data_IF_917204637585
#
_entry.id   IF_917204637585
#
_cell.length_a   1.000
_cell.length_b   1.000
_cell.length_c   1.000
_cell.angle_alpha   90.00
_cell.angle_beta   90.00
_cell.angle_gamma   90.00
#
_symmetry.space_group_name_H-M   'P 1'
#
loop_
_entity.id
_entity.type
_entity.pdbx_description
1 polymer ?
#
# COMPACT_ATOMS: atom_id res chain seq x y z
N UNK A 1 -27.71 10.92 -12.91
CA UNK A 1 -26.89 11.19 -13.99
C UNK A 1 -25.39 11.59 -13.54
N UNK A 2 -25.13 12.16 -12.27
CA UNK A 2 -23.74 12.83 -11.89
C UNK A 2 -22.81 11.78 -12.08
N UNK A 3 -22.67 10.15 -11.72
CA UNK A 3 -22.22 9.25 -12.01
C UNK A 3 -21.57 9.36 -12.98
N UNK A 4 -22.07 9.27 -14.27
CA UNK A 4 -21.74 9.56 -15.97
C UNK A 4 -20.73 10.61 -15.83
N UNK A 5 -21.13 11.50 -15.53
CA UNK A 5 -20.47 13.04 -15.41
C UNK A 5 -19.49 12.82 -15.41
N UNK A 6 -19.07 12.69 -14.10
CA UNK A 6 -17.67 11.97 -13.25
C UNK A 6 -16.86 11.39 -14.00
N UNK A 7 -17.47 10.21 -14.28
CA UNK A 7 -16.44 9.08 -15.36
C UNK A 7 -16.58 9.91 -16.60
N UNK A 8 -17.07 10.40 -17.49
CA UNK A 8 -16.87 10.88 -18.55
C UNK A 8 -15.51 11.98 -18.49
N UNK A 9 -15.68 12.99 -17.13
CA UNK A 9 -14.55 14.00 -16.89
C UNK A 9 -12.87 13.21 -16.30
N UNK A 10 -13.03 11.96 -15.77
CA UNK A 10 -12.06 11.06 -15.38
C UNK A 10 -11.19 10.62 -16.15
N UNK A 11 -12.06 9.78 -17.20
CA UNK A 11 -11.52 8.95 -18.77
C UNK A 11 -11.17 9.56 -19.51
N UNK A 12 -10.35 10.85 -20.02
CA UNK A 12 -10.14 11.51 -20.82
C UNK A 12 -9.04 11.45 -20.78
N UNK A 13 -8.44 11.18 -22.57
CA UNK A 13 -7.45 10.63 -22.85
C UNK A 13 -6.05 11.83 -22.50
N UNK A 14 -6.59 13.11 -23.01
CA UNK A 14 -5.56 14.09 -22.50
C UNK A 14 -5.13 14.56 -21.53
N UNK A 15 -4.75 14.28 -20.29
CA UNK A 15 -4.22 15.13 -19.04
C UNK A 15 -4.42 16.39 -18.10
N UNK A 16 -4.32 17.18 -19.66
CA UNK A 16 -4.60 18.28 -19.54
C UNK A 16 -6.35 18.67 -19.52
N UNK A 17 -7.11 18.20 -19.75
CA UNK A 17 -8.43 18.79 -19.55
C UNK A 17 -8.99 17.74 -18.88
N UNK A 18 -8.05 16.31 -18.08
CA UNK A 18 -8.92 15.42 -17.34
C UNK A 18 -8.91 16.25 -16.14
N UNK A 19 -10.36 16.66 -15.52
CA UNK A 19 -10.75 16.43 -13.85
C UNK A 19 -9.68 16.32 -13.21
N UNK A 20 -9.75 17.55 -12.52
CA UNK A 20 -8.69 17.20 -11.20
C UNK A 20 -9.55 16.91 -9.88
N UNK A 21 -8.33 16.61 -8.98
CA UNK A 21 -8.87 16.44 -7.67
C UNK A 21 -9.65 17.43 -7.07
N UNK A 22 -9.68 18.63 -6.76
CA UNK A 22 -9.91 19.44 -6.45
C UNK A 22 -11.30 19.99 -6.75
N UNK A 23 -11.44 19.64 -8.28
CA UNK A 23 -12.60 19.88 -8.89
C UNK A 23 -13.77 18.71 -8.76
N UNK A 24 -13.06 17.23 -8.76
CA UNK A 24 -13.79 16.02 -7.93
C UNK A 24 -14.71 16.29 -6.69
N UNK A 25 -13.88 16.98 -5.80
CA UNK A 25 -13.84 17.09 -4.57
C UNK A 25 -15.26 18.40 -4.21
N UNK A 26 -15.33 18.77 -5.37
CA UNK A 26 -16.63 19.68 -5.54
C UNK A 26 -17.44 18.78 -6.26
N UNK A 27 -17.57 17.91 -6.74
CA UNK A 27 -18.06 17.06 -7.88
C UNK A 27 -20.09 16.65 -7.19
N UNK A 28 -20.91 17.19 -7.22
CA UNK A 28 -22.19 16.43 -6.82
C UNK A 28 -22.10 15.32 -6.63
N UNK A 29 -21.67 14.22 -7.27
CA UNK A 29 -21.35 13.00 -7.27
C UNK A 29 -20.44 12.23 -5.93
N UNK A 30 -19.43 13.57 -5.78
CA UNK A 30 -18.67 12.56 -4.39
C UNK A 30 -18.99 13.34 -3.07
N UNK A 31 -19.84 14.54 -3.01
CA UNK A 31 -20.39 15.07 -1.99
C UNK A 31 -21.74 14.13 -1.53
N UNK A 32 -22.43 13.52 -2.34
CA UNK A 32 -23.25 12.28 -2.37
C UNK A 32 -23.04 11.30 -0.95
N UNK A 33 -23.20 11.92 0.34
CA UNK A 33 -23.08 10.42 1.58
C UNK A 33 -21.93 10.71 1.54
N UNK A 34 -20.82 11.56 1.50
CA UNK A 34 -19.74 11.68 2.25
C UNK A 34 -19.45 12.13 3.31
N UNK A 35 -18.73 10.88 3.84
CA UNK A 35 -18.70 10.87 5.50
C UNK A 35 -18.23 12.12 6.23
N UNK A 36 -18.28 12.87 7.48
CA UNK A 36 -17.83 13.69 7.62
C UNK A 36 -16.00 13.69 7.81
N UNK A 37 -15.83 12.47 8.23
CA UNK A 37 -14.58 12.27 8.59
C UNK A 37 -13.28 12.33 7.24
N UNK A 38 -13.95 12.59 5.92
CA UNK A 38 -13.78 12.60 4.26
C UNK A 38 -13.79 14.14 3.79
N UNK A 39 -14.70 15.21 4.71
CA UNK A 39 -14.49 16.57 4.24
C UNK A 39 -13.19 17.17 4.79
N UNK A 40 -13.21 18.47 4.15
CA UNK A 40 -11.67 19.54 4.04
C UNK A 40 -12.27 20.54 4.80
N UNK A 41 -11.69 21.05 5.47
CA UNK A 41 -12.15 22.41 6.54
C UNK A 41 -12.60 22.34 7.95
N UNK A 42 -12.99 23.57 8.35
CA UNK A 42 -13.13 23.49 9.46
C UNK A 42 -14.57 22.70 10.13
N UNK A 43 -15.53 22.38 9.31
CA UNK A 43 -16.06 21.42 9.10
C UNK A 43 -15.64 19.66 9.56
N UNK A 44 -14.60 19.44 9.32
CA UNK A 44 -14.10 18.25 9.97
C UNK A 44 -13.57 18.34 11.25
N UNK A 45 -12.86 19.38 11.57
CA UNK A 45 -11.74 19.07 12.41
C UNK A 45 -12.57 19.49 13.84
N UNK A 46 -13.79 19.55 13.44
CA UNK A 46 -14.67 19.83 14.89
C UNK A 46 -15.12 18.15 15.22
N UNK A 47 -14.66 17.44 15.10
CA UNK A 47 -15.11 16.07 15.18
C UNK A 47 -14.21 14.82 15.10
N UNK A 48 -12.64 15.54 14.97
CA UNK A 48 -11.51 14.37 15.23
C UNK A 48 -11.31 14.55 16.68
N UNK A 49 -11.70 12.93 17.29
CA UNK A 49 -10.86 12.93 18.88
C UNK A 49 -9.44 12.12 18.45
N UNK A 50 -8.58 13.10 18.54
CA UNK A 50 -7.20 12.69 18.94
C UNK A 50 -6.39 11.61 19.43
N UNK A 51 -7.86 10.58 20.06
CA UNK A 51 -7.87 9.54 20.91
C UNK A 51 -7.44 8.13 19.99
N UNK A 52 -7.70 8.44 18.75
CA UNK A 52 -7.77 6.92 18.25
C UNK A 52 -6.79 7.15 17.21
N UNK A 53 -6.15 8.24 17.09
CA UNK A 53 -4.84 7.88 16.24
C UNK A 53 -3.43 9.42 17.31
N UNK A 54 -2.82 8.20 18.28
CA UNK A 54 -1.75 8.98 19.10
C UNK A 54 -0.63 8.94 18.24
N UNK A 55 -0.41 10.90 17.75
CA UNK A 55 0.68 11.45 17.38
C UNK A 55 2.13 10.86 17.93
N UNK A 56 2.99 10.24 16.78
CA UNK A 56 4.58 10.74 17.32
C UNK A 56 5.08 12.05 17.01
N UNK A 57 5.88 11.76 17.58
CA UNK A 57 6.94 13.08 16.89
C UNK A 57 7.55 12.51 15.89
N UNK A 58 8.30 13.44 14.61
CA UNK A 58 9.57 13.23 14.32
C UNK A 58 10.63 12.21 14.42
N UNK A 59 10.99 12.77 15.66
CA UNK A 59 12.35 12.19 16.07
C UNK A 59 12.05 10.72 16.93
N UNK A 60 10.75 10.88 17.33
CA UNK A 60 10.47 8.94 18.41
C UNK A 60 10.21 8.13 17.29
N UNK A 61 9.62 8.44 15.99
CA UNK A 61 9.51 7.59 14.57
C UNK A 61 11.23 7.87 14.24
N UNK A 62 11.96 8.29 13.75
CA UNK A 62 13.52 7.85 13.69
C UNK A 62 14.34 7.56 14.76
N UNK A 63 13.78 7.87 15.74
CA UNK A 63 14.64 6.55 16.65
C UNK A 63 14.15 4.82 16.95
N UNK A 64 12.89 5.27 16.27
CA UNK A 64 11.87 3.55 16.17
C UNK A 64 12.71 3.03 14.97
N UNK A 65 13.00 3.71 13.73
CA UNK A 65 13.79 3.16 12.98
C UNK A 65 15.08 2.56 12.99
N UNK A 66 15.73 3.71 13.68
CA UNK A 66 17.42 3.38 13.89
C UNK A 66 17.36 2.11 14.84
N UNK A 67 16.04 1.68 16.03
CA UNK A 67 16.59 1.02 16.74
C UNK A 67 16.09 -0.51 16.07
N UNK A 68 15.43 -0.38 15.23
CA UNK A 68 14.62 -1.81 14.40
C UNK A 68 16.06 -2.09 13.26
N UNK A 69 16.98 -1.54 13.05
CA UNK A 69 17.71 -1.58 11.61
C UNK A 69 18.98 -2.02 12.81
N UNK A 70 18.85 -2.64 14.71
CA UNK A 70 19.96 -3.17 14.65
C UNK A 70 19.92 -4.37 14.88
N UNK A 71 20.49 -5.19 14.85
CA UNK A 71 20.19 -7.01 14.50
C UNK A 71 19.98 -7.45 16.06
N UNK A 72 18.58 -8.51 15.60
CA UNK A 72 18.07 -9.09 17.22
C UNK A 72 19.03 -9.52 17.89
N UNK A 73 19.86 -8.98 19.11
CA UNK A 73 20.61 -9.72 20.01
C UNK A 73 19.32 -11.04 20.87
N UNK A 74 19.52 -12.17 20.22
CA UNK A 74 18.28 -13.14 20.44
C UNK A 74 19.80 -14.13 21.26
N UNK A 75 19.51 -14.63 22.47
CA UNK A 75 20.15 -15.16 23.15
C UNK A 75 21.16 -15.99 22.27
N UNK A 76 22.78 -15.78 22.42
CA UNK A 76 24.04 -16.69 21.78
C UNK A 76 23.70 -18.25 22.44
N UNK A 77 22.07 -19.28 22.09
CA UNK A 77 22.72 -20.66 21.77
C UNK A 77 23.85 -20.86 21.30
N UNK A 78 24.93 -20.90 21.96
CA UNK A 78 26.19 -21.58 21.22
C UNK A 78 25.36 -23.08 21.16
N UNK A 79 25.17 -23.51 20.02
CA UNK A 79 24.28 -24.63 19.38
C UNK A 79 23.47 -25.08 18.17
N UNK A 80 24.10 -24.65 17.04
CA UNK A 80 23.54 -25.22 15.55
C UNK A 80 22.11 -25.09 15.04
N UNK A 81 21.83 -23.58 14.58
CA UNK A 81 20.93 -23.89 13.94
C UNK A 81 21.75 -23.48 12.07
N UNK A 82 21.98 -24.58 11.37
CA UNK A 82 22.37 -24.87 10.26
C UNK A 82 23.41 -23.49 9.37
N UNK A 83 24.87 -23.69 9.29
CA UNK A 83 25.42 -24.66 8.67
C UNK A 83 25.06 -24.88 7.31
N UNK A 84 25.16 -23.41 6.81
CA UNK A 84 25.36 -23.92 5.00
C UNK A 84 26.96 -24.23 4.66
N UNK A 85 26.70 -25.49 5.15
CA UNK A 85 27.91 -26.17 4.67
C UNK A 85 27.31 -28.01 4.42
N UNK A 86 26.32 -27.78 3.26
CA UNK A 86 26.53 -29.11 2.31
C UNK A 86 27.50 -29.17 1.44
N UNK A 87 28.33 -29.55 1.29
CA UNK A 87 29.11 -30.01 -0.05
C UNK A 87 27.94 -30.66 -1.25
N UNK A 88 27.48 -29.27 -2.29
CA UNK A 88 26.82 -29.25 -3.20
C UNK A 88 27.49 -30.25 -4.29
N UNK A 89 27.93 -31.13 -4.22
CA UNK A 89 28.83 -31.49 -5.14
C UNK A 89 27.76 -33.48 -6.13
N UNK A 90 26.84 -33.50 -5.71
CA UNK A 90 26.16 -34.52 -6.03
C UNK A 90 24.85 -34.52 -6.36
N UNK A 91 24.21 -33.90 -6.70
CA UNK A 91 22.97 -33.63 -7.29
C UNK A 91 22.66 -33.19 -8.81
N UNK A 92 23.37 -33.90 -9.57
CA UNK A 92 22.69 -34.12 -11.07
C UNK A 92 20.97 -34.79 -11.27
N UNK A 93 20.13 -33.79 -10.75
CA UNK A 93 18.89 -33.52 -11.23
C UNK A 93 18.08 -33.33 -12.53
N UNK A 94 18.67 -33.57 -13.25
CA UNK A 94 18.13 -33.11 -14.65
C UNK A 94 16.47 -32.67 -13.88
N UNK A 95 16.35 -31.45 -13.49
CA UNK A 95 15.13 -30.37 -13.54
C UNK A 95 14.94 -30.14 -15.55
N UNK A 96 14.22 -31.36 -15.94
CA UNK A 96 13.52 -31.13 -17.33
C UNK A 96 12.47 -30.14 -17.44
N UNK A 97 12.32 -28.98 -18.24
CA UNK A 97 11.09 -28.35 -18.49
C UNK A 97 9.81 -28.54 -17.72
N UNK A 98 9.33 -27.70 -17.00
CA UNK A 98 7.92 -27.37 -16.72
C UNK A 98 7.68 -26.05 -17.43
N UNK A 99 7.74 -25.86 -18.09
CA UNK A 99 6.96 -24.85 -18.73
C UNK A 99 5.11 -24.87 -18.88
N UNK A 100 5.24 -24.68 -17.48
CA UNK A 100 3.45 -24.64 -17.51
C UNK A 100 2.88 -22.93 -18.28
N UNK A 101 2.42 -22.98 -19.39
CA UNK A 101 2.36 -21.67 -19.63
C UNK A 101 0.53 -21.85 -19.74
N UNK A 102 0.32 -21.58 -18.58
CA UNK A 102 -0.91 -20.77 -18.08
C UNK A 102 -1.82 -19.42 -18.41
N UNK A 103 -2.33 -19.46 -19.68
CA UNK A 103 -3.24 -18.88 -20.87
C UNK A 103 -4.15 -18.47 -19.97
N UNK A 104 -4.35 -16.86 -20.09
CA UNK A 104 -5.03 -16.00 -19.11
C UNK A 104 -6.59 -15.73 -20.50
N UNK A 105 -7.57 -16.17 -19.94
CA UNK A 105 -8.47 -16.36 -20.58
C UNK A 105 -9.54 -15.16 -20.05
N UNK A 106 -9.51 -13.86 -20.76
CA UNK A 106 -10.44 -12.63 -20.68
C UNK A 106 -11.66 -13.47 -21.08
N UNK A 107 -12.72 -13.36 -20.90
CA UNK A 107 -14.37 -13.81 -20.98
C UNK A 107 -14.52 -12.13 -21.73
N UNK A 108 -15.24 -12.25 -22.45
CA UNK A 108 -15.73 -10.57 -23.27
C UNK A 108 -17.01 -10.38 -22.35
#
# INVERSE_FOLDING_TARGET
>A
MECRHLLSRIFVANPEKRITIAEIKKHPWFLKNLPIEFMEGEEASLQTNDSDNPSQSTEEVLAIIQEARKPAEGPKVGGHFVGSSMDLDDIDADIDDIETSGDFVCAL
#
